data_IF_567471897530
#
_entry.id   IF_567471897530
#
_cell.length_a   1.000
_cell.length_b   1.000
_cell.length_c   1.000
_cell.angle_alpha   90.00
_cell.angle_beta   90.00
_cell.angle_gamma   90.00
#
_symmetry.space_group_name_H-M   'P 1'
#
loop_
_entity.id
_entity.type
_entity.pdbx_description
1 polymer ?
#
# COMPACT_ATOMS: atom_id res chain seq x y z
N UNK A 1 -2.05 10.54 -13.23
CA UNK A 1 -3.47 10.54 -12.65
C UNK A 1 -3.86 11.76 -11.29
N UNK A 2 -4.61 12.53 -11.15
CA UNK A 2 -4.35 13.75 -10.03
C UNK A 2 -4.86 13.06 -9.04
N UNK A 3 -4.29 13.03 -7.82
CA UNK A 3 -4.16 12.54 -6.71
C UNK A 3 -4.83 13.57 -5.82
N UNK A 4 -4.68 14.89 -5.99
CA UNK A 4 -5.40 15.62 -5.02
C UNK A 4 -7.18 15.40 -5.56
N UNK A 5 -7.31 15.67 -7.35
CA UNK A 5 -8.35 16.09 -7.88
C UNK A 5 -9.16 14.30 -6.83
N UNK A 6 -8.48 13.13 -7.03
CA UNK A 6 -8.92 11.95 -6.95
C UNK A 6 -9.57 11.92 -5.37
N UNK A 7 -8.75 12.43 -4.43
CA UNK A 7 -9.24 12.57 -2.85
C UNK A 7 -10.38 13.69 -2.50
N UNK A 8 -10.38 14.64 -3.41
CA UNK A 8 -11.37 15.90 -3.19
C UNK A 8 -12.38 15.00 -3.70
N UNK A 9 -12.99 14.48 -4.76
CA UNK A 9 -13.86 13.43 -5.44
C UNK A 9 -14.34 12.55 -4.55
N UNK A 10 -13.43 11.93 -3.88
CA UNK A 10 -13.96 10.68 -2.61
C UNK A 10 -14.60 10.99 -1.43
N UNK A 11 -13.91 12.67 -1.10
CA UNK A 11 -14.56 13.23 0.24
C UNK A 11 -16.20 14.13 -0.10
N UNK A 12 -15.80 14.56 -1.12
CA UNK A 12 -17.07 15.29 -1.22
C UNK A 12 -19.02 14.74 -1.10
N UNK A 13 -19.20 13.46 -1.75
CA UNK A 13 -20.38 12.74 -0.67
C UNK A 13 -20.77 12.99 0.03
N UNK A 14 -19.24 12.75 1.51
CA UNK A 14 -19.57 13.06 3.44
C UNK A 14 -19.45 14.59 3.65
N UNK A 15 -18.26 15.20 2.59
CA UNK A 15 -18.23 16.29 3.29
C UNK A 15 -18.18 17.65 2.46
N UNK A 16 -19.07 18.66 3.01
CA UNK A 16 -18.91 20.44 2.12
C UNK A 16 -17.81 21.05 2.56
N UNK A 17 -17.19 20.68 3.90
CA UNK A 17 -15.90 21.44 4.26
C UNK A 17 -14.67 21.43 3.08
N UNK A 18 -14.83 22.09 2.18
CA UNK A 18 -13.38 22.34 1.69
C UNK A 18 -12.22 22.11 2.09
N UNK A 19 -12.43 23.04 3.06
CA UNK A 19 -10.92 23.81 3.68
C UNK A 19 -10.03 22.41 4.77
N UNK A 20 -11.47 21.43 5.04
CA UNK A 20 -11.13 20.41 5.60
C UNK A 20 -10.66 19.36 4.78
N UNK A 21 -11.19 19.20 3.50
CA UNK A 21 -10.91 18.37 2.81
C UNK A 21 -9.23 18.54 2.15
N UNK A 22 -9.31 19.84 1.93
CA UNK A 22 -7.71 20.29 1.47
C UNK A 22 -6.72 20.30 2.32
N UNK A 23 -7.04 20.72 3.96
CA UNK A 23 -5.96 20.01 4.56
C UNK A 23 -5.75 18.65 4.71
N UNK A 24 -6.62 17.61 4.55
CA UNK A 24 -6.19 16.36 4.89
C UNK A 24 -5.48 15.79 3.41
N UNK A 25 -5.63 16.41 2.83
CA UNK A 25 -4.99 16.19 0.80
C UNK A 25 -3.80 16.63 1.45
N UNK A 26 -3.23 17.77 2.02
CA UNK A 26 -2.25 18.42 2.46
C UNK A 26 -1.39 17.36 3.68
N UNK A 27 -1.89 16.89 4.24
CA UNK A 27 -1.61 16.10 5.25
C UNK A 27 -1.16 14.52 4.21
N UNK A 28 -1.63 13.99 3.87
CA UNK A 28 -1.67 13.19 3.04
C UNK A 28 -0.23 13.08 1.96
N UNK A 29 -0.27 14.72 1.12
CA UNK A 29 0.72 14.71 0.12
C UNK A 29 2.30 15.29 0.93
N UNK A 30 2.13 15.44 2.00
CA UNK A 30 2.93 16.05 3.15
C UNK A 30 3.97 14.76 3.25
N UNK A 31 3.07 14.04 3.65
CA UNK A 31 3.42 12.06 4.48
C UNK A 31 4.39 11.73 3.53
N UNK A 32 3.56 11.28 2.34
CA UNK A 32 3.87 10.57 1.65
C UNK A 32 5.15 11.29 0.88
N UNK A 33 5.61 12.24 0.67
CA UNK A 33 6.59 13.32 0.21
C UNK A 33 7.83 13.98 1.52
N UNK A 34 7.66 13.30 2.52
CA UNK A 34 8.52 13.50 3.42
C UNK A 34 10.32 12.42 3.00
N UNK A 35 11.38 13.19 3.21
CA UNK A 35 12.52 12.97 2.65
C UNK A 35 13.10 11.89 2.49
N UNK A 36 12.77 10.69 3.74
CA UNK A 36 12.69 9.32 3.77
C UNK A 36 12.63 8.23 3.30
N UNK A 37 10.86 8.66 2.05
CA UNK A 37 10.36 7.52 1.72
C UNK A 37 10.80 8.11 0.13
N UNK A 38 11.23 6.98 -0.26
CA UNK A 38 11.75 6.50 -1.91
C UNK A 38 10.87 5.59 -2.59
N UNK A 39 10.07 4.41 -1.99
CA UNK A 39 9.32 3.81 -2.53
C UNK A 39 7.76 4.28 -2.45
N UNK A 40 8.13 4.67 -0.79
CA UNK A 40 6.14 4.29 0.08
C UNK A 40 5.88 5.87 -0.01
N UNK A 41 6.00 6.84 -1.27
CA UNK A 41 5.55 8.22 -2.02
C UNK A 41 4.45 7.94 -2.44
N UNK A 42 3.85 9.19 -3.29
CA UNK A 42 2.74 9.95 -4.14
C UNK A 42 2.58 8.94 -5.66
N UNK A 43 4.08 8.13 -5.92
CA UNK A 43 4.09 7.59 -7.58
C UNK A 43 3.75 5.92 -6.92
N UNK A 44 3.84 5.65 -5.23
CA UNK A 44 3.42 4.19 -5.37
C UNK A 44 1.73 4.29 -4.96
N UNK A 45 1.43 5.16 -4.72
CA UNK A 45 -0.24 5.51 -4.55
C UNK A 45 -1.17 5.41 -5.84
N UNK A 46 -0.35 6.32 -6.93
CA UNK A 46 -0.46 6.06 -8.56
C UNK A 46 -0.54 4.97 -8.86
N UNK A 47 0.49 4.09 -8.67
CA UNK A 47 0.96 2.69 -9.23
C UNK A 47 -0.34 1.86 -8.66
N UNK A 48 -0.80 1.73 -7.57
CA UNK A 48 -1.90 1.12 -6.53
C UNK A 48 -2.99 1.47 -6.91
N UNK A 49 -3.44 2.73 -7.67
CA UNK A 49 -4.87 3.01 -8.06
C UNK A 49 -4.75 2.57 -9.84
N UNK A 50 -4.08 2.72 -10.25
CA UNK A 50 -3.56 2.03 -12.17
C UNK A 50 -3.97 0.54 -11.91
N UNK A 51 -3.08 -0.29 -10.75
CA UNK A 51 -3.82 -1.70 -10.82
C UNK A 51 -5.30 -1.57 -10.72
N UNK A 52 -5.71 -0.89 -9.44
CA UNK A 52 -6.98 -1.01 -8.81
C UNK A 52 -7.93 -1.26 -10.02
N UNK A 53 -7.76 0.66 -11.05
CA UNK A 53 -8.90 0.37 -12.01
C UNK A 53 -8.58 -0.75 -13.27
N UNK A 54 -7.76 -1.26 -13.33
CA UNK A 54 -7.74 -2.79 -13.87
C UNK A 54 -9.26 -4.10 -13.46
N UNK A 55 -9.01 -3.84 -12.34
CA UNK A 55 -10.35 -4.85 -11.78
C UNK A 55 -11.26 -3.94 -11.03
N UNK A 56 -11.68 -3.15 -11.13
CA UNK A 56 -12.23 -2.17 -10.52
C UNK A 56 -14.05 -2.73 -10.59
N UNK A 57 -14.29 -3.26 -11.85
CA UNK A 57 -15.78 -4.15 -11.90
C UNK A 57 -15.66 -5.54 -10.87
N UNK A 58 -14.45 -5.79 -9.95
CA UNK A 58 -14.51 -6.87 -9.34
C UNK A 58 -14.76 -6.48 -7.54
N UNK A 59 -14.55 -4.80 -7.50
CA UNK A 59 -14.23 -4.45 -6.15
C UNK A 59 -15.82 -4.13 -5.86
N UNK A 60 -16.69 -4.55 -4.83
CA UNK A 60 -17.56 -4.64 -4.25
C UNK A 60 -17.76 -2.86 -3.94
N UNK A 61 -16.56 -2.10 -2.79
CA UNK A 61 -16.45 -1.02 -2.66
C UNK A 61 -15.19 -0.18 -2.62
N UNK A 62 -15.55 0.80 -3.85
CA UNK A 62 -14.56 1.32 -4.38
C UNK A 62 -13.75 2.21 -3.49
N UNK A 63 -15.20 2.85 -2.68
CA UNK A 63 -14.88 4.04 -1.76
C UNK A 63 -13.97 3.34 -0.39
N UNK A 64 -14.47 2.40 0.19
CA UNK A 64 -13.24 1.87 1.05
C UNK A 64 -12.20 1.59 0.75
N UNK A 65 -12.26 1.04 -0.35
CA UNK A 65 -10.75 0.39 -1.25
C UNK A 65 -9.69 1.61 -1.11
N UNK A 66 -10.63 2.85 -1.86
CA UNK A 66 -9.51 3.66 -2.22
C UNK A 66 -9.66 4.96 -0.58
N UNK A 67 -9.94 5.12 0.40
CA UNK A 67 -9.42 5.30 1.30
C UNK A 67 -8.28 4.68 2.01
N UNK A 68 -8.28 2.89 1.99
CA UNK A 68 -7.36 2.41 2.43
C UNK A 68 -6.33 2.69 1.70
N UNK A 69 -6.39 2.66 0.06
CA UNK A 69 -5.15 3.23 -0.51
C UNK A 69 -4.17 4.63 -0.04
N UNK A 70 -5.38 5.60 0.49
CA UNK A 70 -4.37 7.26 0.72
C UNK A 70 -4.30 6.73 2.01
N UNK A 71 -4.73 6.01 3.09
CA UNK A 71 -3.80 5.92 4.10
C UNK A 71 -3.21 4.99 4.41
N UNK A 72 -2.69 3.63 3.89
CA UNK A 72 -2.36 2.07 4.45
C UNK A 72 -1.05 2.55 5.18
N UNK A 73 0.17 3.73 4.17
CA UNK A 73 1.28 3.86 4.90
C UNK A 73 1.51 5.43 4.78
N UNK A 74 0.41 5.89 5.35
CA UNK A 74 0.06 7.39 5.72
C UNK A 74 0.72 7.70 7.50
N UNK A 75 1.24 6.66 8.00
CA UNK A 75 2.49 6.71 8.69
C UNK A 75 3.55 5.76 8.51
N UNK A 76 4.63 6.02 7.92
CA UNK A 76 5.71 5.11 7.88
C UNK A 76 7.66 5.40 8.62
N UNK A 77 7.50 4.47 8.93
CA UNK A 77 9.08 4.63 9.55
C UNK A 77 9.79 3.18 9.33
N UNK A 78 10.79 3.01 8.78
CA UNK A 78 11.65 1.84 8.42
C UNK A 78 12.13 0.94 9.65
N UNK A 79 12.35 1.25 10.27
CA UNK A 79 12.43 1.24 12.05
C UNK A 79 11.23 0.53 12.38
N UNK A 80 9.99 0.80 12.00
CA UNK A 80 8.88 0.67 12.69
C UNK A 80 8.06 -0.49 12.57
N UNK A 81 7.73 -1.43 13.36
CA UNK A 81 6.58 -2.23 13.17
C UNK A 81 5.37 -2.10 13.70
N UNK A 82 4.91 -0.52 13.58
CA UNK A 82 3.87 -0.40 14.22
C UNK A 82 2.90 0.41 13.11
N UNK A 83 3.62 0.35 11.88
CA UNK A 83 2.99 1.57 10.79
C UNK A 83 1.66 1.34 10.20
N UNK A 84 1.45 0.35 10.37
CA UNK A 84 -0.09 -0.46 9.73
C UNK A 84 -0.68 0.33 11.05
N UNK A 85 -0.61 -0.13 12.09
CA UNK A 85 -1.50 0.27 13.53
C UNK A 85 -1.78 1.68 13.63
N UNK A 86 -0.96 2.44 13.27
CA UNK A 86 -0.38 3.95 13.14
C UNK A 86 -1.52 4.51 11.56
N UNK A 87 -1.42 3.98 11.36
CA UNK A 87 -1.77 4.79 9.87
C UNK A 87 -3.70 4.03 9.84
N UNK A 88 -4.13 2.98 10.44
CA UNK A 88 -5.11 2.86 10.64
C UNK A 88 -6.04 3.41 11.77
N UNK A 89 -5.42 3.81 12.81
CA UNK A 89 -5.49 4.73 13.48
C UNK A 89 -5.76 6.24 13.45
N UNK A 90 -4.79 6.68 12.40
CA UNK A 90 -5.00 8.08 12.03
C UNK A 90 -6.44 7.90 10.46
N UNK A 91 -6.52 7.11 9.65
CA UNK A 91 -7.29 6.76 9.02
C UNK A 91 -8.71 7.10 9.53
N UNK A 92 -9.14 6.36 11.15
CA UNK A 92 -10.03 6.30 11.85
C UNK A 92 -10.14 7.86 12.15
N UNK A 93 -9.15 8.61 12.86
CA UNK A 93 -9.69 10.02 13.47
C UNK A 93 -9.75 11.04 12.10
N UNK A 94 -9.78 10.89 10.75
CA UNK A 94 -9.96 11.94 10.08
C UNK A 94 -10.89 11.38 9.44
N UNK A 95 -11.36 9.90 8.65
CA UNK A 95 -12.98 9.79 8.22
C UNK A 95 -14.07 9.66 9.61
N UNK A 96 -13.58 9.88 10.51
CA UNK A 96 -14.71 10.43 11.39
C UNK A 96 -15.09 11.49 11.43
N UNK A 97 -13.94 12.85 10.95
CA UNK A 97 -13.87 13.77 10.95
C UNK A 97 -14.71 14.49 10.03
N UNK A 98 -14.34 13.66 8.53
CA UNK A 98 -15.10 13.45 7.01
C UNK A 98 -16.58 13.31 7.06
N UNK A 99 -17.28 12.58 8.56
CA UNK A 99 -18.60 12.28 8.71
C UNK A 99 -18.58 10.74 8.10
N UNK A 100 -18.01 10.24 7.78
CA UNK A 100 -18.08 8.42 7.41
C UNK A 100 -18.78 7.55 8.77
N UNK A 101 -19.59 6.86 8.10
CA UNK A 101 -20.59 5.79 9.13
C UNK A 101 -19.44 4.97 9.91
N UNK A 102 -19.58 4.17 11.22
CA UNK A 102 -18.63 3.59 11.63
C UNK A 102 -18.35 2.35 10.93
N UNK A 103 -19.23 1.46 10.08
CA UNK A 103 -19.02 0.76 9.21
C UNK A 103 -18.27 0.49 8.35
N UNK A 104 -18.04 1.82 7.36
CA UNK A 104 -16.78 1.87 6.56
C UNK A 104 -15.19 2.26 6.86
N UNK A 105 -15.87 3.27 8.17
CA UNK A 105 -14.72 3.41 8.63
C UNK A 105 -13.64 2.42 9.54
N UNK A 106 -14.59 1.21 9.97
CA UNK A 106 -14.13 -0.09 10.41
C UNK A 106 -13.41 -0.96 9.28
N UNK A 107 -14.13 -1.16 8.13
CA UNK A 107 -13.89 -1.45 7.00
C UNK A 107 -12.52 -1.20 6.58
N UNK A 108 -12.17 -0.11 6.63
CA UNK A 108 -11.04 0.91 5.89
C UNK A 108 -9.57 0.27 7.11
N UNK A 109 -10.05 0.62 8.28
CA UNK A 109 -8.88 0.03 9.39
C UNK A 109 -8.76 -1.15 9.13
N UNK A 110 -9.57 -1.92 8.88
CA UNK A 110 -9.05 -3.40 8.88
C UNK A 110 -8.51 -3.91 7.61
N UNK A 111 -9.00 -3.11 6.65
CA UNK A 111 -8.00 -3.39 5.03
C UNK A 111 -6.58 -3.08 5.14
N UNK A 112 -6.13 -1.45 6.07
CA UNK A 112 -4.98 -0.90 6.56
C UNK A 112 -4.58 -2.27 7.33
N UNK A 113 -4.87 -2.35 8.27
CA UNK A 113 -4.23 -3.26 8.93
C UNK A 113 -3.88 -5.04 8.25
N UNK A 114 -4.44 -5.02 7.15
CA UNK A 114 -4.10 -6.18 6.69
C UNK A 114 -2.70 -6.23 5.61
N UNK A 115 -2.67 -5.11 5.75
CA UNK A 115 -1.24 -5.03 4.71
C UNK A 115 -0.33 -5.32 5.30
N UNK A 116 0.23 -5.45 6.72
CA UNK A 116 0.98 -5.68 7.55
C UNK A 116 1.47 -6.95 6.93
N UNK A 117 0.60 -8.46 7.11
CA UNK A 117 1.12 -9.54 6.79
C UNK A 117 1.15 -10.18 5.32
N UNK A 118 0.32 -9.27 4.49
CA UNK A 118 -0.57 -9.80 3.45
C UNK A 118 -1.52 -11.04 2.99
N UNK A 119 -2.06 -11.59 4.83
CA UNK A 119 -2.35 -13.03 4.21
C UNK A 119 -3.44 -12.72 3.78
N UNK A 120 -4.48 -14.21 2.73
CA UNK A 120 -5.71 -14.11 2.42
C UNK A 120 -6.94 -13.47 3.48
N UNK A 121 -7.81 -12.39 3.16
CA UNK A 121 -9.01 -12.02 3.72
C UNK A 121 -10.24 -12.92 3.10
N UNK A 122 -11.15 -13.17 4.36
CA UNK A 122 -12.32 -13.47 3.68
C UNK A 122 -12.85 -12.21 2.89
N UNK A 123 -12.88 -11.14 2.80
CA UNK A 123 -12.93 -10.05 2.05
C UNK A 123 -12.51 -9.95 0.66
N UNK A 124 -13.04 -9.61 0.32
CA UNK A 124 -12.44 -9.66 -1.24
C UNK A 124 -11.90 -8.39 -1.71
N UNK A 125 -12.56 -7.33 -1.29
CA UNK A 125 -12.26 -6.14 -1.62
C UNK A 125 -10.36 -5.84 -1.13
N UNK A 126 -10.66 -6.41 0.46
CA UNK A 126 -8.83 -6.50 1.01
C UNK A 126 -7.79 -6.99 0.05
N UNK A 127 -8.39 -8.07 -0.33
CA UNK A 127 -7.48 -9.33 -1.38
C UNK A 127 -7.13 -8.42 -2.86
N UNK A 128 -7.82 -7.36 -3.04
CA UNK A 128 -7.34 -6.67 -4.39
C UNK A 128 -6.55 -5.63 -3.93
N UNK A 129 -6.64 -4.63 -2.90
CA UNK A 129 -5.86 -3.95 -1.94
C UNK A 129 -4.49 -4.58 -1.81
N UNK A 130 -4.46 -5.71 -0.81
CA UNK A 130 -3.28 -6.32 -0.96
C UNK A 130 -2.36 -6.57 -1.71
N UNK A 131 -3.11 -7.36 -3.50
CA UNK A 131 -2.65 -7.78 -4.89
C UNK A 131 -1.74 -6.48 -5.22
N UNK A 132 -2.84 -5.31 -5.28
CA UNK A 132 -2.34 -3.83 -5.72
C UNK A 132 -1.19 -3.47 -4.94
N UNK A 133 -0.88 -3.62 -3.99
CA UNK A 133 0.05 -2.77 -3.00
C UNK A 133 1.38 -3.62 -3.18
N UNK A 134 1.01 -4.89 -3.71
CA UNK A 134 1.97 -6.45 -3.95
C UNK A 134 2.73 -6.29 -5.52
N UNK A 135 1.91 -5.68 -6.04
CA UNK A 135 2.09 -5.87 -7.39
C UNK A 135 3.41 -5.47 -8.47
N UNK A 136 4.18 -4.01 -7.38
CA UNK A 136 5.62 -4.13 -7.88
C UNK A 136 6.80 -5.42 -7.98
N UNK A 137 6.30 -6.44 -7.12
CA UNK A 137 6.96 -7.97 -6.72
C UNK A 137 7.12 -8.27 -8.76
N UNK A 138 6.01 -8.73 -9.19
CA UNK A 138 5.67 -8.85 -10.63
C UNK A 138 5.44 -8.24 -11.58
N UNK A 139 6.35 -6.90 -11.64
CA UNK A 139 6.79 -5.85 -12.57
C UNK A 139 7.95 -6.29 -13.29
N UNK A 140 8.09 -6.11 -14.45
CA UNK A 140 9.84 -6.39 -15.55
C UNK A 140 11.31 -6.11 -14.42
N UNK A 141 11.81 -5.95 -14.69
CA UNK A 141 12.96 -6.35 -13.72
C UNK A 141 13.54 -4.95 -13.74
N UNK A 142 13.45 -4.13 -14.55
CA UNK A 142 13.79 -2.72 -14.50
C UNK A 142 13.33 -2.14 -13.55
N UNK A 143 11.89 -2.13 -13.48
CA UNK A 143 11.10 -1.67 -12.35
C UNK A 143 11.19 -2.32 -11.48
N UNK A 144 11.54 -3.58 -10.97
CA UNK A 144 11.69 -4.39 -9.43
C UNK A 144 13.13 -4.23 -9.21
N UNK A 145 14.10 -3.57 -10.00
CA UNK A 145 15.73 -3.38 -9.49
C UNK A 145 15.28 -1.74 -9.26
N UNK A 146 14.63 -1.03 -9.71
CA UNK A 146 14.43 0.56 -8.48
C UNK A 146 13.59 -0.03 -7.61
N UNK A 147 12.58 -0.25 -7.39
CA UNK A 147 12.37 -0.84 -6.37
C UNK A 147 12.86 -1.14 -4.96
N UNK A 148 13.73 -2.17 -5.37
CA UNK A 148 14.71 -2.08 -4.88
C UNK A 148 16.17 -1.81 -4.16
N UNK A 149 16.54 -0.77 -5.05
CA UNK A 149 17.14 0.54 -4.99
C UNK A 149 16.41 1.19 -4.02
N UNK A 150 15.05 1.74 -4.40
CA UNK A 150 14.43 2.68 -3.32
C UNK A 150 14.34 1.82 -1.88
N UNK A 151 13.81 0.46 -1.91
CA UNK A 151 13.77 -0.01 -0.19
C UNK A 151 15.02 0.27 0.27
N UNK A 152 16.64 -0.07 -0.46
CA UNK A 152 17.75 0.28 0.21
C UNK A 152 17.43 1.76 1.19
N UNK A 153 17.39 2.44 0.17
CA UNK A 153 17.59 3.68 0.36
C UNK A 153 16.92 3.86 1.54
N UNK A 154 15.56 3.60 2.18
CA UNK A 154 14.55 3.59 2.94
C UNK A 154 15.37 3.64 4.19
N UNK A 155 15.78 2.01 4.21
CA UNK A 155 16.83 1.27 5.13
C UNK A 155 18.32 1.97 5.55
N UNK A 156 19.05 2.76 4.93
CA UNK A 156 19.89 3.42 4.80
C UNK A 156 20.44 3.58 6.38
N UNK A 157 19.70 3.69 6.97
CA UNK A 157 20.13 3.73 8.31
C UNK A 157 20.88 2.42 8.98
N UNK A 158 20.54 1.64 8.41
CA UNK A 158 20.83 0.01 8.86
C UNK A 158 22.19 -0.58 8.07
N UNK A 159 23.54 -0.60 8.08
CA UNK A 159 24.39 -1.16 7.42
C UNK A 159 24.09 -2.30 6.64
N UNK A 160 24.74 -2.65 5.79
CA UNK A 160 24.62 -4.12 4.83
C UNK A 160 24.46 -5.19 5.80
N UNK A 161 25.39 -5.64 6.65
CA UNK A 161 25.69 -6.61 7.61
C UNK A 161 23.97 -6.79 8.29
N UNK A 162 23.15 -5.35 8.84
CA UNK A 162 21.95 -6.13 9.36
C UNK A 162 20.78 -6.16 8.65
N UNK A 163 21.00 -4.97 7.41
CA UNK A 163 19.63 -4.95 6.39
C UNK A 163 19.58 -6.37 5.65
N UNK A 164 20.34 -6.57 4.96
CA UNK A 164 20.44 -8.04 4.08
C UNK A 164 20.01 -9.12 5.23
N UNK A 165 20.44 -9.72 6.30
CA UNK A 165 19.64 -10.68 7.17
C UNK A 165 18.16 -10.71 6.81
N UNK A 166 17.74 -8.94 7.41
CA UNK A 166 16.35 -8.87 7.48
C UNK A 166 15.78 -9.19 6.05
N UNK A 167 16.31 -8.24 5.15
CA UNK A 167 15.53 -8.13 3.40
C UNK A 167 15.17 -9.64 3.19
N UNK A 168 16.13 -10.46 3.36
CA UNK A 168 16.34 -11.85 2.86
C UNK A 168 14.88 -12.60 4.04
N UNK A 169 14.60 -12.28 5.54
CA UNK A 169 13.50 -12.68 5.89
C UNK A 169 12.32 -12.53 5.10
N UNK A 170 12.08 -11.02 4.97
CA UNK A 170 11.01 -10.42 3.85
C UNK A 170 10.87 -10.90 2.60
N UNK A 171 11.62 -11.57 1.79
CA UNK A 171 11.96 -12.31 0.39
C UNK A 171 11.20 -13.76 0.81
N UNK A 172 11.62 -14.13 1.56
CA UNK A 172 11.45 -15.73 2.22
C UNK A 172 10.41 -15.71 2.28
N UNK A 173 9.52 -14.64 3.85
CA UNK A 173 8.02 -15.02 3.58
C UNK A 173 7.43 -14.97 2.79
N UNK A 174 7.26 -13.72 1.63
CA UNK A 174 6.87 -14.02 1.01
C UNK A 174 6.78 -15.22 -0.34
N UNK A 175 8.24 -16.12 -0.63
CA UNK A 175 8.12 -17.26 -1.12
C UNK A 175 7.47 -18.28 -0.70
N UNK A 176 7.40 -18.49 0.53
CA UNK A 176 6.86 -19.29 1.38
C UNK A 176 5.22 -19.35 1.25
N UNK A 177 4.27 -18.18 1.24
CA UNK A 177 3.30 -18.19 0.59
C UNK A 177 2.93 -18.67 -0.01
N UNK A 178 1.76 -19.69 0.11
CA UNK A 178 1.15 -20.53 -1.09
C UNK A 178 0.77 -19.49 -2.02
N UNK A 179 0.33 -18.26 -2.22
CA UNK A 179 0.27 -17.40 -3.17
C UNK A 179 0.75 -16.19 -3.11
N UNK A 180 1.67 -15.55 -3.66
CA UNK A 180 1.95 -13.88 -3.55
C UNK A 180 0.53 -13.37 -3.44
N UNK A 181 -0.20 -13.52 -5.09
CA UNK A 181 -1.49 -12.60 -5.20
C UNK A 181 -2.18 -13.79 -4.81
N UNK A 182 -3.57 -12.84 -4.07
CA UNK A 182 -4.05 -13.17 -3.01
C UNK A 182 -6.17 -13.39 -4.84
N UNK A 183 -5.82 -12.58 -5.40
CA UNK A 183 -7.03 -12.93 -6.42
C UNK A 183 -6.41 -13.87 -7.79
N UNK A 184 -7.24 -13.89 -8.53
CA UNK A 184 -6.69 -14.68 -9.58
C UNK A 184 -6.38 -13.93 -10.87
N UNK A 185 -6.55 -12.91 -11.09
CA UNK A 185 -6.11 -11.46 -12.34
C UNK A 185 -5.02 -10.86 -11.51
N UNK A 186 -4.64 -11.31 -10.52
CA UNK A 186 -3.54 -10.40 -10.06
C UNK A 186 -2.46 -11.90 -10.31
N UNK A 187 -2.32 -12.87 -9.67
CA UNK A 187 -1.69 -14.50 -9.95
C UNK A 187 -1.48 -14.62 -11.60
N UNK A 188 -2.42 -14.52 -12.42
CA UNK A 188 -2.19 -14.57 -13.59
C UNK A 188 -1.11 -13.38 -14.34
N UNK A 189 -1.22 -12.22 -13.68
CA UNK A 189 -0.27 -11.47 -14.22
C UNK A 189 1.08 -11.20 -13.79
N UNK A 190 1.30 -11.60 -12.41
CA UNK A 190 2.42 -11.27 -11.65
C UNK A 190 3.10 -12.47 -10.52
N UNK A 191 2.35 -13.50 -10.44
CA UNK A 191 2.80 -14.34 -9.64
C UNK A 191 4.35 -14.89 -10.33
N UNK A 192 4.06 -15.30 -11.29
CA UNK A 192 5.51 -16.34 -12.01
C UNK A 192 7.00 -15.33 -11.84
N UNK A 193 6.25 -13.74 -12.27
CA UNK A 193 7.49 -12.99 -12.27
C UNK A 193 8.18 -12.21 -10.91
N UNK A 194 6.82 -12.32 -9.97
CA UNK A 194 7.20 -12.22 -8.66
C UNK A 194 8.25 -12.99 -8.04
N UNK A 195 7.76 -14.12 -8.44
CA UNK A 195 8.78 -15.84 -7.89
C UNK A 195 10.09 -15.55 -8.47
N UNK A 196 10.21 -14.95 -9.59
CA UNK A 196 11.68 -14.72 -10.17
C UNK A 196 12.46 -13.72 -10.17
N UNK A 197 11.57 -12.82 -9.83
CA UNK A 197 12.18 -11.57 -9.59
C UNK A 197 12.71 -11.75 -7.75
N UNK A 198 12.17 -12.03 -6.56
CA UNK A 198 12.25 -12.00 -5.21
C UNK A 198 13.38 -13.55 -5.21
N UNK A 199 13.80 -14.67 -5.99
CA UNK A 199 14.77 -15.51 -5.90
C UNK A 199 16.21 -14.80 -6.55
N UNK A 200 15.69 -14.09 -7.63
CA UNK A 200 16.93 -13.34 -8.02
C UNK A 200 17.79 -12.41 -7.31
N UNK A 201 16.66 -11.27 -6.25
CA UNK A 201 17.25 -10.70 -5.37
C UNK A 201 18.14 -11.21 -4.07
N UNK A 202 17.38 -12.75 -4.08
CA UNK A 202 17.45 -13.55 -2.78
C UNK A 202 18.81 -14.15 -3.02
N UNK A 203 19.13 -14.38 -4.10
CA UNK A 203 20.74 -14.92 -4.55
C UNK A 203 21.98 -13.65 -4.40
N UNK A 204 21.20 -12.26 -4.86
CA UNK A 204 22.19 -11.29 -5.27
C UNK A 204 22.60 -10.87 -3.48
N UNK A 205 21.77 -10.70 -2.21
CA UNK A 205 21.83 -10.51 -1.14
C UNK A 205 23.20 -11.45 -0.02
#
# INVERSE_FOLDING_TARGET
MNLKEKFTDLCLPFSKDQDLINRFWQEIEKKYSEKGRHYHDLFHLENMFLELETVKEYIKDPVAVSYSVFYHDIIYDAASKSNEEKSALRAVERLQQLGLNAEMISKVSSQILATKSHQLSDDSDTNYLLDADLSILGKDLEAYLDYTRKIRKEYSIYPDLLYKPGRRKVLKHFLELESIFKTSDFGERYEQKAKQNLTAELQLL
#
